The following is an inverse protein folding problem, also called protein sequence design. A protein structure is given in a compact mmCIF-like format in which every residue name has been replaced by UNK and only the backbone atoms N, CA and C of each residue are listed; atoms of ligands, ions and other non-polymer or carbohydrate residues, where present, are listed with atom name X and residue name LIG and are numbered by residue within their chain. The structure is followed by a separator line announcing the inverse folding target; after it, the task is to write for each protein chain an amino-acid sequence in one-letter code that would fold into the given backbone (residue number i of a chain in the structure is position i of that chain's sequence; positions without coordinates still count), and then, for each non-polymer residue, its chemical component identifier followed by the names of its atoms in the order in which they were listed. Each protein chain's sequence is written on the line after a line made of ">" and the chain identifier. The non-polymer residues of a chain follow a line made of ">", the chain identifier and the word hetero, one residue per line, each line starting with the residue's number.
data_IF_266788438160
#
_entry.id   IF_266788438160
#
_cell.length_a   1.000
_cell.length_b   1.000
_cell.length_c   1.000
_cell.angle_alpha   90.00
_cell.angle_beta   90.00
_cell.angle_gamma   90.00
#
_symmetry.space_group_name_H-M   'P 1'
#
loop_
_entity.id
_entity.type
_entity.pdbx_description
1 polymer ?
#
# COMPACT_ATOMS: atom_id res chain seq x y z
N UNK A 1 7.12 -10.08 0.02
CA UNK A 1 7.79 -8.52 0.14
C UNK A 1 6.90 -7.48 0.08
N UNK A 2 7.11 -6.86 1.45
CA UNK A 2 6.06 -5.66 1.54
C UNK A 2 6.55 -4.68 0.68
N UNK A 3 6.05 -4.23 -0.65
CA UNK A 3 6.35 -2.90 -1.64
C UNK A 3 5.97 -1.76 -1.31
N UNK A 4 4.70 -1.44 -0.62
CA UNK A 4 4.21 -0.72 -0.53
C UNK A 4 3.49 -0.93 0.90
N UNK A 5 3.00 0.38 1.67
CA UNK A 5 2.12 0.36 2.55
C UNK A 5 1.28 2.00 2.77
N UNK A 6 0.01 2.37 2.67
CA UNK A 6 -0.53 2.89 2.58
C UNK A 6 -1.79 3.41 3.35
N UNK A 7 -1.56 4.23 4.62
CA UNK A 7 -2.86 4.25 5.65
C UNK A 7 -3.68 5.29 5.71
N UNK A 8 -5.21 5.36 6.00
CA UNK A 8 -5.85 6.27 6.52
C UNK A 8 -6.18 7.05 5.37
N UNK A 9 -6.25 6.54 4.00
CA UNK A 9 -6.44 7.13 2.82
C UNK A 9 -7.89 7.61 2.84
N UNK A 10 -8.35 8.93 2.68
CA UNK A 10 -9.87 9.11 2.94
C UNK A 10 -10.41 8.77 1.71
N UNK A 11 -12.39 8.27 1.82
CA UNK A 11 -13.06 7.35 1.15
C UNK A 11 -12.91 8.12 -0.46
N UNK A 12 -13.07 7.63 -1.63
CA UNK A 12 -12.98 8.77 -3.02
C UNK A 12 -12.29 8.91 -3.12
N UNK A 13 -11.00 9.08 -2.43
CA UNK A 13 -9.33 9.75 -2.84
C UNK A 13 -8.41 8.57 -3.29
N UNK A 14 -7.21 9.05 -3.43
CA UNK A 14 -6.34 8.04 -3.33
C UNK A 14 -4.84 8.33 -2.13
N UNK A 15 -3.79 7.19 -2.73
CA UNK A 15 -2.85 6.48 -1.32
C UNK A 15 -2.50 8.23 -1.57
N UNK A 16 -1.93 9.54 -2.51
CA UNK A 16 -1.35 10.45 -2.24
C UNK A 16 -1.74 11.50 -0.78
N UNK A 17 -3.29 11.16 -0.37
CA UNK A 17 -3.82 11.63 0.75
C UNK A 17 -3.79 11.10 1.56
N UNK A 18 -3.14 9.67 1.72
CA UNK A 18 -3.21 8.48 2.67
C UNK A 18 -2.02 9.13 3.63
N UNK A 19 -1.35 8.25 4.54
CA UNK A 19 0.10 8.29 5.14
C UNK A 19 0.64 7.15 4.79
N UNK A 20 1.74 7.40 3.84
CA UNK A 20 2.82 6.38 3.59
C UNK A 20 3.67 6.02 4.69
N UNK A 21 3.42 5.03 5.19
CA UNK A 21 4.21 4.23 6.06
C UNK A 21 5.43 3.08 5.68
N UNK A 22 5.12 2.51 5.30
CA UNK A 22 6.38 1.68 3.93
C UNK A 22 6.13 2.91 2.50
N UNK A 23 7.42 3.64 2.16
CA UNK A 23 7.73 3.60 0.73
C UNK A 23 7.79 3.07 0.21
N UNK A 24 7.16 3.41 -1.34
CA UNK A 24 6.93 2.25 -2.87
C UNK A 24 8.24 1.62 -2.88
N UNK A 25 8.77 0.63 -2.83
CA UNK A 25 9.81 0.51 -3.28
C UNK A 25 9.56 -0.56 -4.81
N UNK A 26 9.91 0.01 -5.82
CA UNK A 26 10.09 -0.33 -7.30
C UNK A 26 10.01 -2.44 -7.04
N UNK A 27 9.39 -3.05 -8.00
CA UNK A 27 9.71 -4.29 -7.99
C UNK A 27 10.67 -4.91 -8.75
N UNK A 28 11.94 -5.78 -8.21
CA UNK A 28 13.23 -6.29 -8.69
C UNK A 28 13.45 -7.65 -8.41
N UNK A 29 12.72 -7.97 -9.41
CA UNK A 29 12.70 -10.02 -8.98
C UNK A 29 13.79 -10.43 -9.91
N UNK A 30 14.71 -11.35 -9.05
CA UNK A 30 15.57 -11.67 -9.63
C UNK A 30 15.40 -13.17 -10.49
N UNK A 31 14.76 -13.96 -10.48
CA UNK A 31 14.76 -15.56 -10.55
C UNK A 31 12.72 -15.36 -11.09
N UNK A 32 12.99 -16.17 -11.95
CA UNK A 32 11.20 -16.73 -12.27
C UNK A 32 10.39 -15.42 -12.63
N UNK A 33 8.92 -15.81 -12.68
CA UNK A 33 7.84 -14.99 -12.68
C UNK A 33 7.45 -14.55 -11.78
N UNK A 34 7.07 -13.26 -11.10
CA UNK A 34 6.63 -12.74 -9.74
C UNK A 34 5.09 -12.13 -10.13
N UNK A 35 4.24 -12.13 -9.18
CA UNK A 35 2.97 -11.58 -9.00
C UNK A 35 3.46 -10.35 -8.00
N UNK A 36 2.47 -9.15 -8.34
CA UNK A 36 3.19 -8.09 -7.44
C UNK A 36 1.47 -7.62 -7.46
N UNK A 37 0.74 -7.63 -6.55
CA UNK A 37 -0.72 -7.46 -5.86
C UNK A 37 -1.02 -6.17 -4.61
N UNK A 38 -2.13 -5.53 -5.39
CA UNK A 38 -2.36 -4.63 -4.75
C UNK A 38 -3.87 -4.39 -3.91
N UNK A 39 -3.78 -4.29 -2.86
CA UNK A 39 -5.07 -5.16 -1.42
C UNK A 39 -5.46 -3.49 -0.70
N UNK A 40 -6.78 -3.79 -1.05
CA UNK A 40 -7.37 -2.35 -0.49
C UNK A 40 -8.32 -2.76 0.79
N UNK A 41 -8.22 -2.27 1.57
CA UNK A 41 -9.03 -2.24 2.99
C UNK A 41 -9.57 -1.34 3.24
N UNK A 42 -10.84 -1.53 4.14
CA UNK A 42 -11.45 -0.37 4.65
C UNK A 42 -11.19 -0.66 6.66
N UNK A 43 -10.73 0.62 6.69
CA UNK A 43 -10.28 0.63 7.99
C UNK A 43 -11.76 1.08 9.11
N UNK A 44 -11.40 0.08 10.18
CA UNK A 44 -12.60 0.93 11.25
C UNK A 44 -12.84 2.32 11.56
N UNK A 45 -11.46 2.49 11.36
CA UNK A 45 -11.57 4.36 12.05
C UNK A 45 -10.11 4.78 11.51
N UNK A 46 -9.45 6.08 11.81
CA UNK A 46 -8.43 6.57 11.34
C UNK A 46 -7.13 6.13 12.47
N UNK A 47 -6.20 6.19 11.62
CA UNK A 47 -4.99 5.80 12.84
C UNK A 47 -5.05 5.04 13.82
N UNK A 48 -5.72 3.45 12.95
CA UNK A 48 -6.08 2.42 13.84
C UNK A 48 -4.70 1.18 13.35
N UNK A 49 -3.62 1.53 12.62
CA UNK A 49 -2.98 0.89 12.58
C UNK A 49 -1.47 1.37 12.43
#
# INVERSE_FOLDING_TARGET
>A
YLHWLVTDIPGSTGAPFGQEIVNYESPRPTVGIHRFVFVLFRQLGRQTV
#
